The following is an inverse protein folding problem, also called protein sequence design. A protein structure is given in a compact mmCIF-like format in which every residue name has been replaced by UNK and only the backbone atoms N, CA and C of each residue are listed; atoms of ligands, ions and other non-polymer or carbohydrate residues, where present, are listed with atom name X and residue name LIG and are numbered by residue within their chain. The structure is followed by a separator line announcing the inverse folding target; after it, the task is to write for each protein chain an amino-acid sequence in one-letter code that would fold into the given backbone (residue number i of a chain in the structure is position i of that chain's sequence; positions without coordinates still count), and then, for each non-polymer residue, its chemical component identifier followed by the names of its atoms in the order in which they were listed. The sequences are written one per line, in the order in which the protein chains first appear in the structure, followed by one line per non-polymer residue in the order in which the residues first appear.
data_IF_280853566412
#
_entry.id   IF_280853566412
#
_cell.length_a   1.000
_cell.length_b   1.000
_cell.length_c   1.000
_cell.angle_alpha   90.00
_cell.angle_beta   90.00
_cell.angle_gamma   90.00
#
_symmetry.space_group_name_H-M   'P 1'
#
loop_
_entity.id
_entity.type
_entity.pdbx_description
1 polymer ?
#
# COMPACT_ATOMS: atom_id res chain seq x y z
N UNK A 1 -13.55 42.16 20.59
CA UNK A 1 -14.73 41.46 20.36
C UNK A 1 -14.62 40.00 20.77
N UNK A 2 -15.32 39.80 21.56
CA UNK A 2 -14.84 38.30 22.19
C UNK A 2 -15.50 37.30 21.06
N UNK A 3 -14.37 36.19 21.04
CA UNK A 3 -14.78 35.47 20.28
C UNK A 3 -16.01 34.26 20.74
N UNK A 4 -16.68 34.74 19.77
CA UNK A 4 -18.32 33.12 20.30
C UNK A 4 -17.97 32.15 19.88
N UNK A 5 -17.49 31.36 21.73
CA UNK A 5 -17.32 29.69 21.70
C UNK A 5 -18.71 28.97 22.09
N UNK A 6 -18.80 27.94 21.55
CA UNK A 6 -19.22 26.78 20.98
C UNK A 6 -19.99 26.21 22.90
N UNK A 7 -20.96 25.97 23.16
CA UNK A 7 -21.44 25.71 24.80
C UNK A 7 -21.93 24.57 24.54
N UNK A 8 -22.18 23.64 24.98
CA UNK A 8 -23.33 22.51 24.92
C UNK A 8 -23.74 22.58 26.38
N UNK A 9 -25.04 22.49 26.36
CA UNK A 9 -25.91 22.67 27.15
C UNK A 9 -26.95 21.04 27.51
N UNK A 10 -27.64 21.45 28.76
CA UNK A 10 -28.43 20.71 29.54
C UNK A 10 -29.37 21.23 30.19
N UNK A 11 -30.51 21.05 29.53
CA UNK A 11 -31.75 22.00 30.14
C UNK A 11 -33.48 21.45 30.12
N UNK A 12 -33.94 21.56 31.05
CA UNK A 12 -35.73 20.98 31.05
C UNK A 12 -36.69 22.10 30.66
N UNK A 13 -37.34 21.50 29.84
CA UNK A 13 -38.57 21.96 29.54
C UNK A 13 -39.50 22.25 30.69
N UNK A 14 -40.48 23.03 30.63
CA UNK A 14 -41.90 23.12 31.49
C UNK A 14 -42.41 22.06 31.73
N UNK A 15 -42.44 20.73 30.75
CA UNK A 15 -43.26 19.34 31.42
C UNK A 15 -41.70 18.90 32.16
N UNK A 16 -40.81 18.99 32.62
CA UNK A 16 -39.61 18.07 33.22
C UNK A 16 -38.81 17.22 31.93
N UNK A 17 -38.74 17.83 30.94
CA UNK A 17 -38.21 16.95 29.75
C UNK A 17 -36.89 17.52 29.88
N UNK A 18 -35.75 16.32 29.87
CA UNK A 18 -34.37 17.17 29.39
C UNK A 18 -34.08 17.35 28.24
N UNK A 19 -33.80 18.42 27.63
CA UNK A 19 -33.40 18.74 25.99
C UNK A 19 -31.73 18.95 26.02
N UNK A 20 -31.12 18.68 25.47
CA UNK A 20 -29.16 18.72 25.42
C UNK A 20 -29.13 18.96 23.87
N UNK A 21 -28.37 20.63 23.62
CA UNK A 21 -28.08 21.00 22.56
C UNK A 21 -26.85 21.33 22.63
N UNK A 22 -26.29 22.41 21.47
CA UNK A 22 -24.99 23.51 21.42
C UNK A 22 -25.57 24.23 21.10
N UNK A 23 -25.01 25.71 21.76
CA UNK A 23 -25.11 27.15 21.47
C UNK A 23 -23.97 27.65 21.88
N UNK A 24 -23.95 28.65 20.21
CA UNK A 24 -22.77 29.41 20.75
C UNK A 24 -23.14 31.04 21.45
N UNK A 25 -21.72 31.39 22.33
CA UNK A 25 -22.44 32.99 23.01
C UNK A 25 -21.35 33.10 23.53
N UNK A 26 -20.96 34.32 24.00
CA UNK A 26 -19.64 34.85 24.84
C UNK A 26 -19.12 34.53 26.07
N UNK A 27 -20.19 33.95 26.89
CA UNK A 27 -19.98 33.58 28.02
C UNK A 27 -20.91 32.43 28.02
N UNK A 28 -20.62 31.65 29.23
CA UNK A 28 -21.54 30.52 29.89
C UNK A 28 -22.77 30.83 30.52
N UNK A 29 -23.09 32.15 31.22
CA UNK A 29 -23.60 32.66 31.57
C UNK A 29 -24.52 33.39 30.30
N UNK A 30 -23.52 34.14 29.44
CA UNK A 30 -24.94 34.58 28.04
C UNK A 30 -25.69 33.39 27.82
N UNK A 31 -24.72 32.33 27.37
CA UNK A 31 -25.79 30.99 26.72
C UNK A 31 -26.81 30.68 27.50
N UNK A 32 -26.40 30.48 29.17
CA UNK A 32 -28.01 30.48 30.39
C UNK A 32 -29.12 31.30 30.07
N UNK A 33 -28.45 32.65 29.94
CA UNK A 33 -29.28 33.95 30.25
C UNK A 33 -30.27 33.56 28.71
N UNK A 34 -29.72 33.20 27.88
CA UNK A 34 -30.47 32.93 26.49
C UNK A 34 -31.52 31.67 26.64
N UNK A 35 -30.96 30.62 26.92
CA UNK A 35 -31.95 29.51 27.14
C UNK A 35 -33.30 29.41 27.85
N UNK A 36 -32.77 30.47 29.35
CA UNK A 36 -33.67 31.08 30.22
C UNK A 36 -34.87 31.67 29.61
N UNK A 37 -34.54 32.62 28.35
CA UNK A 37 -35.16 33.12 27.79
C UNK A 37 -36.14 32.09 26.51
N UNK A 38 -36.04 31.43 26.30
CA UNK A 38 -36.64 30.37 25.51
C UNK A 38 -37.35 29.37 26.55
N UNK A 39 -37.64 29.69 27.26
CA UNK A 39 -38.51 29.47 28.68
C UNK A 39 -37.86 27.77 28.72
N UNK A 40 -36.51 27.40 28.90
CA UNK A 40 -35.74 26.23 29.01
C UNK A 40 -34.69 26.68 30.72
N UNK A 41 -35.21 25.29 31.29
CA UNK A 41 -34.49 25.52 32.77
C UNK A 41 -33.23 25.65 32.84
N UNK A 42 -32.01 25.68 32.78
CA UNK A 42 -30.51 25.12 33.07
C UNK A 42 -30.15 24.56 34.06
N UNK A 43 -30.01 23.21 33.59
CA UNK A 43 -29.28 22.32 34.68
C UNK A 43 -27.88 22.48 34.39
N UNK A 44 -27.28 22.11 33.29
CA UNK A 44 -26.05 22.23 33.24
C UNK A 44 -25.89 23.10 32.21
N UNK A 45 -24.28 23.74 32.11
CA UNK A 45 -23.88 24.47 30.46
C UNK A 45 -22.24 24.57 30.82
N UNK A 46 -21.72 23.26 30.02
CA UNK A 46 -20.28 23.49 29.66
C UNK A 46 -19.38 23.96 28.66
N UNK A 47 -18.70 24.52 28.62
CA UNK A 47 -18.11 25.54 27.29
C UNK A 47 -17.71 24.32 26.42
N UNK A 48 -17.46 23.68 25.20
CA UNK A 48 -17.19 22.97 24.59
C UNK A 48 -15.98 22.90 24.18
N UNK A 49 -15.24 22.76 24.97
CA UNK A 49 -13.45 22.72 25.21
C UNK A 49 -13.60 21.96 23.84
N UNK A 50 -13.15 22.34 22.83
CA UNK A 50 -12.44 22.02 21.86
C UNK A 50 -11.46 20.83 22.17
N UNK A 51 -11.46 19.79 23.35
CA UNK A 51 -9.78 18.93 23.36
C UNK A 51 -9.73 18.37 21.81
N UNK A 52 -8.51 19.23 21.67
CA UNK A 52 -7.76 18.87 20.44
C UNK A 52 -7.52 17.21 20.62
N UNK A 53 -7.91 16.56 21.98
CA UNK A 53 -7.56 14.97 22.01
C UNK A 53 -8.91 14.03 21.44
N UNK A 54 -10.23 15.17 21.36
CA UNK A 54 -11.40 14.22 20.96
C UNK A 54 -11.93 14.69 19.12
N UNK A 55 -10.77 14.87 19.00
CA UNK A 55 -10.24 14.76 17.10
C UNK A 55 -9.82 13.60 17.12
N UNK A 56 -10.52 12.70 16.92
CA UNK A 56 -10.18 11.20 16.32
C UNK A 56 -8.71 10.98 16.10
N UNK A 57 -8.05 10.72 17.42
CA UNK A 57 -6.73 9.78 17.32
C UNK A 57 -6.39 8.80 16.59
N UNK A 58 -7.51 8.39 16.24
CA UNK A 58 -7.41 7.33 15.07
C UNK A 58 -7.68 7.57 14.01
N UNK A 59 -8.71 8.93 13.29
CA UNK A 59 -8.64 9.44 12.21
C UNK A 59 -7.22 9.88 11.68
N UNK A 60 -6.12 10.22 12.31
CA UNK A 60 -4.74 10.60 12.12
C UNK A 60 -3.76 9.40 11.46
N UNK A 61 -4.68 8.17 12.31
CA UNK A 61 -4.02 6.79 11.55
C UNK A 61 -4.75 6.41 10.50
N UNK A 62 -5.60 6.52 10.06
CA UNK A 62 -6.45 6.15 8.94
C UNK A 62 -5.81 7.06 7.50
N UNK A 63 -5.18 5.94 6.93
CA UNK A 63 -4.57 6.22 5.80
C UNK A 63 -5.17 6.02 4.44
N UNK A 64 -5.02 6.68 3.74
CA UNK A 64 -6.15 6.93 2.32
C UNK A 64 -5.67 5.36 1.32
N UNK A 65 -6.56 4.46 1.32
CA UNK A 65 -6.05 2.86 0.36
C UNK A 65 -6.05 3.25 -0.60
N UNK A 66 -5.16 2.27 -1.43
CA UNK A 66 -4.95 2.77 -2.73
C UNK A 66 -6.40 2.49 -3.88
N UNK A 67 -7.07 1.75 -3.44
CA UNK A 67 -8.74 1.22 -4.13
C UNK A 67 -9.56 2.71 -3.51
N UNK A 68 -9.65 3.17 -2.40
CA UNK A 68 -10.22 4.60 -2.16
C UNK A 68 -9.73 5.68 -3.14
N UNK A 69 -8.61 5.92 -3.62
CA UNK A 69 -8.41 6.91 -4.64
C UNK A 69 -9.06 6.28 -5.73
N UNK A 70 -8.84 5.30 -6.43
CA UNK A 70 -9.04 4.64 -7.90
C UNK A 70 -10.40 4.72 -7.65
N UNK A 71 -11.55 4.96 -6.71
CA UNK A 71 -12.70 5.02 -7.04
C UNK A 71 -13.07 6.47 -7.02
N UNK A 72 -12.66 7.26 -5.87
CA UNK A 72 -12.43 8.78 -6.37
C UNK A 72 -11.84 9.06 -7.76
N UNK A 73 -10.96 8.66 -8.39
CA UNK A 73 -10.25 9.60 -9.77
C UNK A 73 -11.24 9.02 -10.30
N UNK A 74 -11.82 7.63 -10.52
CA UNK A 74 -12.75 7.03 -11.45
C UNK A 74 -14.66 7.65 -11.25
N UNK A 75 -14.91 8.31 -10.15
CA UNK A 75 -16.22 8.80 -9.95
C UNK A 75 -15.90 10.77 -10.04
N UNK A 76 -14.83 10.71 -9.96
CA UNK A 76 -14.37 12.29 -10.22
C UNK A 76 -14.32 12.34 -12.25
N UNK A 77 -13.67 11.30 -12.89
CA UNK A 77 -13.96 11.66 -14.38
C UNK A 77 -15.36 11.59 -14.73
N UNK A 78 -15.98 10.41 -14.17
CA UNK A 78 -17.44 10.13 -14.83
C UNK A 78 -18.45 11.77 -14.37
N UNK A 79 -18.05 12.39 -13.20
CA UNK A 79 -19.14 13.25 -12.85
C UNK A 79 -18.69 14.34 -13.83
N UNK A 80 -17.13 14.66 -14.35
CA UNK A 80 -16.93 15.86 -15.04
C UNK A 80 -17.32 15.35 -16.25
N UNK A 81 -17.12 14.22 -17.08
CA UNK A 81 -17.48 13.89 -18.66
C UNK A 81 -19.13 14.20 -18.84
N UNK A 82 -19.94 13.89 -17.44
CA UNK A 82 -21.37 13.96 -17.51
C UNK A 82 -21.84 15.22 -17.14
N UNK A 83 -21.06 16.27 -17.83
CA UNK A 83 -20.75 18.26 -17.77
C UNK A 83 -21.32 18.53 -16.18
N UNK A 84 -20.92 17.54 -15.41
CA UNK A 84 -21.03 18.43 -14.10
C UNK A 84 -19.58 19.53 -13.73
N UNK A 85 -20.03 20.83 -12.87
CA UNK A 85 -19.18 21.44 -12.63
C UNK A 85 -18.03 21.02 -11.60
N UNK A 86 -16.45 21.11 -11.59
CA UNK A 86 -15.31 20.69 -11.03
C UNK A 86 -15.88 20.65 -9.46
N UNK A 87 -16.82 21.89 -8.79
CA UNK A 87 -16.96 22.30 -7.90
C UNK A 87 -18.12 21.37 -7.55
N UNK A 88 -19.31 21.49 -8.24
CA UNK A 88 -20.33 19.95 -7.79
C UNK A 88 -20.22 18.77 -7.92
N UNK A 89 -18.96 18.47 -8.49
CA UNK A 89 -17.84 17.31 -8.41
C UNK A 89 -17.45 17.10 -7.44
N UNK A 90 -16.40 17.72 -6.86
CA UNK A 90 -15.91 17.41 -5.67
C UNK A 90 -16.81 17.71 -4.07
N UNK A 91 -18.17 18.41 -3.96
CA UNK A 91 -19.04 18.51 -3.49
C UNK A 91 -19.94 17.02 -2.80
N UNK A 92 -19.95 16.53 -3.88
CA UNK A 92 -20.27 15.10 -4.43
C UNK A 92 -19.48 13.90 -3.28
N UNK A 93 -18.49 14.15 -4.21
CA UNK A 93 -17.52 13.20 -3.74
C UNK A 93 -17.33 13.22 -1.96
N UNK A 94 -16.69 14.60 -1.79
CA UNK A 94 -16.98 15.13 -0.13
C UNK A 94 -18.12 13.94 0.55
N UNK A 95 -19.13 14.39 0.31
CA UNK A 95 -20.05 13.98 1.02
C UNK A 95 -20.40 12.21 0.51
N UNK A 96 -19.63 11.78 -0.41
CA UNK A 96 -19.59 10.23 -0.35
C UNK A 96 -18.66 9.12 -0.26
N UNK A 97 -17.66 10.36 0.22
CA UNK A 97 -16.69 9.42 0.52
C UNK A 97 -16.53 8.97 2.02
N UNK A 98 -16.58 7.98 2.58
CA UNK A 98 -16.33 7.35 3.58
C UNK A 98 -15.33 7.53 4.55
N UNK A 99 -14.25 7.95 4.15
CA UNK A 99 -12.54 7.96 4.78
C UNK A 99 -12.83 9.09 5.22
N UNK A 100 -12.54 9.51 6.62
CA UNK A 100 -12.82 10.63 6.66
C UNK A 100 -11.25 11.87 6.35
N UNK A 101 -10.50 11.38 6.41
CA UNK A 101 -9.18 11.68 5.93
C UNK A 101 -9.05 12.39 4.59
N UNK A 102 -10.07 11.02 3.68
CA UNK A 102 -10.23 11.46 2.50
C UNK A 102 -10.99 12.40 2.15
N UNK A 103 -12.40 12.68 3.35
CA UNK A 103 -13.25 13.18 2.86
C UNK A 103 -12.76 14.67 3.53
N UNK A 104 -12.15 15.09 4.67
CA UNK A 104 -11.38 16.24 4.90
C UNK A 104 -10.62 16.93 3.50
N UNK A 105 -9.89 16.03 3.07
CA UNK A 105 -8.71 16.92 1.66
C UNK A 105 -9.73 16.68 0.88
N UNK A 106 -10.51 16.26 0.26
CA UNK A 106 -11.25 16.93 -0.49
C UNK A 106 -12.08 18.23 -0.40
N UNK A 107 -12.76 18.47 1.26
CA UNK A 107 -12.96 19.47 1.49
C UNK A 107 -12.00 20.94 1.26
N UNK A 108 -11.15 20.13 1.96
CA UNK A 108 -10.23 21.64 1.94
C UNK A 108 -9.76 21.70 0.13
N UNK A 109 -9.50 20.68 -0.98
CA UNK A 109 -9.40 20.64 -2.28
C UNK A 109 -10.80 21.52 -2.82
N UNK A 110 -11.97 21.16 -2.10
CA UNK A 110 -12.98 21.90 -2.82
C UNK A 110 -12.69 23.78 -2.35
N UNK A 111 -12.51 23.87 -1.34
CA UNK A 111 -12.37 24.99 -0.99
C UNK A 111 -11.27 26.10 -1.57
N UNK A 112 -10.24 25.59 -1.63
CA UNK A 112 -8.79 26.14 -3.00
C UNK A 112 -9.74 26.27 -4.15
N UNK A 113 -10.19 25.27 -4.79
CA UNK A 113 -10.86 25.80 -5.72
C UNK A 113 -11.89 26.66 -5.96
N UNK A 114 -12.98 27.07 -4.97
CA UNK A 114 -13.84 27.92 -4.79
C UNK A 114 -13.19 29.39 -4.87
N UNK A 115 -12.34 29.29 -4.19
CA UNK A 115 -11.25 30.74 -3.28
C UNK A 115 -10.03 30.92 -5.07
N UNK A 116 -10.49 29.93 -5.90
CA UNK A 116 -9.87 30.39 -7.28
C UNK A 116 -8.56 29.87 -7.81
N UNK A 117 -7.98 28.74 -6.62
CA UNK A 117 -7.05 28.42 -6.88
C UNK A 117 -7.01 27.08 -7.89
N UNK A 118 -6.47 26.09 -8.88
CA UNK A 118 -6.52 25.33 -10.16
C UNK A 118 -6.66 23.96 -9.26
N UNK A 119 -7.08 22.64 -9.64
CA UNK A 119 -7.40 21.65 -9.46
C UNK A 119 -5.71 20.97 -9.24
N UNK A 120 -5.06 21.40 -9.86
CA UNK A 120 -3.77 20.61 -9.85
C UNK A 120 -2.87 21.50 -8.51
N UNK A 121 -3.13 22.67 -8.45
CA UNK A 121 -2.82 23.20 -7.29
C UNK A 121 -3.14 23.11 -5.75
N UNK A 122 -4.23 22.62 -5.69
CA UNK A 122 -4.88 22.98 -4.72
C UNK A 122 -4.64 20.87 -4.41
N UNK A 123 -4.72 20.10 -5.00
CA UNK A 123 -4.15 18.68 -4.97
C UNK A 123 -2.66 18.65 -4.42
N UNK A 124 -1.81 19.28 -5.16
CA UNK A 124 -0.58 19.60 -4.79
C UNK A 124 -0.05 19.77 -3.49
N UNK A 125 -0.94 20.54 -2.40
CA UNK A 125 -1.06 20.74 -0.75
C UNK A 125 -1.21 19.34 -0.52
N UNK A 126 -1.55 18.37 -0.88
CA UNK A 126 -1.82 17.16 -0.41
C UNK A 126 -0.84 16.00 -0.96
N UNK A 127 0.47 15.95 -0.73
CA UNK A 127 1.46 15.31 -1.75
C UNK A 127 1.13 13.63 -0.96
N UNK A 128 0.48 13.72 0.14
CA UNK A 128 0.53 12.23 0.47
C UNK A 128 -1.07 11.30 -0.02
N UNK A 129 -1.74 12.49 -0.22
CA UNK A 129 -2.96 11.86 -1.03
C UNK A 129 -2.78 11.58 -2.28
N UNK A 130 -2.79 13.40 -3.29
CA UNK A 130 -2.46 12.92 -4.35
C UNK A 130 -0.51 12.49 -4.89
N UNK A 131 -0.39 11.73 -5.37
CA UNK A 131 1.01 11.54 -5.87
C UNK A 131 1.20 12.34 -6.81
N UNK A 132 2.38 12.78 -7.55
CA UNK A 132 3.02 13.24 -8.66
C UNK A 132 2.66 13.37 -9.85
N UNK A 133 2.10 12.18 -10.46
CA UNK A 133 1.81 11.24 -11.06
C UNK A 133 0.43 12.05 -11.74
N UNK A 134 -0.47 12.31 -10.51
CA UNK A 134 -1.93 12.38 -10.86
C UNK A 134 -1.92 13.74 -10.68
N UNK A 135 -1.04 14.27 -9.74
CA UNK A 135 -1.17 15.86 -10.08
C UNK A 135 -0.92 16.62 -11.62
N UNK A 136 0.78 16.26 -11.70
CA UNK A 136 0.74 16.36 -13.18
C UNK A 136 -0.16 15.71 -14.29
N UNK A 137 -0.40 14.86 -14.67
CA UNK A 137 -1.80 14.59 -15.23
C UNK A 137 -2.78 16.16 -15.41
N UNK A 138 -3.91 16.23 -14.17
CA UNK A 138 -4.17 17.54 -14.08
C UNK A 138 -4.36 18.36 -14.22
N UNK A 139 -2.82 18.74 -14.12
CA UNK A 139 -2.13 20.20 -14.35
C UNK A 139 -1.88 20.54 -16.12
N UNK A 140 -1.71 19.45 -16.54
CA UNK A 140 -1.53 19.09 -18.16
C UNK A 140 -3.39 19.48 -18.81
N UNK A 141 -3.82 18.80 -18.14
CA UNK A 141 -5.19 18.64 -18.61
C UNK A 141 -5.50 20.27 -18.41
N UNK A 142 -5.60 20.49 -17.25
CA UNK A 142 -6.16 22.06 -17.08
C UNK A 142 -4.83 22.90 -17.65
N UNK A 143 -4.33 22.92 -18.06
CA UNK A 143 -3.52 23.98 -19.24
C UNK A 143 -3.66 23.79 -20.17
N UNK A 144 -3.76 22.36 -20.91
CA UNK A 144 -4.32 21.77 -22.15
C UNK A 144 -5.98 22.06 -22.48
N UNK A 145 -6.80 22.49 -21.41
CA UNK A 145 -8.39 22.25 -21.64
C UNK A 145 -8.91 20.73 -21.83
N UNK A 146 -8.19 19.82 -21.80
CA UNK A 146 -8.82 18.72 -21.83
C UNK A 146 -9.04 17.53 -20.63
N UNK A 147 -9.48 18.54 -19.53
CA UNK A 147 -9.25 17.69 -18.28
C UNK A 147 -10.09 17.02 -18.27
N UNK A 148 -11.47 16.49 -19.04
CA UNK A 148 -11.97 15.32 -18.89
C UNK A 148 -11.64 14.23 -19.62
N UNK A 149 -10.96 14.11 -20.83
CA UNK A 149 -9.87 13.22 -21.29
C UNK A 149 -9.25 12.66 -20.02
N UNK A 150 -8.24 13.56 -19.66
CA UNK A 150 -7.42 13.22 -18.26
C UNK A 150 -7.63 12.82 -17.32
N UNK A 151 -8.68 13.32 -16.90
CA UNK A 151 -9.46 12.19 -15.64
C UNK A 151 -9.78 11.40 -16.02
N UNK A 152 -9.93 10.55 -17.20
CA UNK A 152 -10.59 9.74 -17.35
C UNK A 152 -9.53 9.05 -17.77
N UNK A 153 -8.44 9.24 -18.33
CA UNK A 153 -6.59 8.63 -18.24
C UNK A 153 -6.46 8.19 -16.69
N UNK A 154 -6.66 9.24 -15.83
CA UNK A 154 -6.24 9.11 -14.92
C UNK A 154 -6.82 7.74 -13.60
N UNK A 155 -8.08 8.55 -14.00
CA UNK A 155 -8.72 6.52 -13.35
C UNK A 155 -8.76 5.02 -14.15
N UNK A 156 -8.18 5.34 -15.09
CA UNK A 156 -7.60 4.15 -15.81
C UNK A 156 -6.62 3.62 -15.47
N UNK A 157 -5.60 4.58 -15.34
CA UNK A 157 -4.26 4.46 -14.99
C UNK A 157 -4.01 3.38 -13.38
N UNK A 158 -4.80 4.25 -12.83
CA UNK A 158 -5.23 3.66 -10.89
C UNK A 158 -6.36 2.82 -11.12
N UNK A 159 -7.12 2.30 -11.95
CA UNK A 159 -7.75 0.84 -11.87
C UNK A 159 -6.47 0.05 -12.49
N UNK A 160 -5.58 0.44 -13.26
CA UNK A 160 -4.52 -0.94 -13.64
C UNK A 160 -3.55 -1.02 -12.37
N UNK A 161 -3.21 -0.06 -12.12
CA UNK A 161 -2.60 -0.14 -10.83
C UNK A 161 -3.03 -0.70 -9.50
N UNK A 162 -4.33 -0.77 -9.12
CA UNK A 162 -4.89 -1.44 -8.23
C UNK A 162 -5.03 -3.05 -8.84
N UNK A 163 -5.52 -3.23 -9.95
CA UNK A 163 -5.66 -4.57 -10.30
C UNK A 163 -4.52 -5.18 -10.32
N UNK A 164 -3.26 -4.51 -10.74
CA UNK A 164 -1.91 -5.35 -10.74
C UNK A 164 -1.61 -5.95 -9.36
N UNK A 165 -1.74 -4.61 -8.10
CA UNK A 165 -1.52 -4.92 -6.98
C UNK A 165 -2.15 -5.64 -6.69
N UNK A 166 -3.70 -5.82 -6.49
CA UNK A 166 -4.71 -7.33 -6.43
C UNK A 166 -4.28 -8.23 -6.25
N UNK A 167 -3.80 -9.00 -8.13
CA UNK A 167 -3.67 -9.50 -8.41
C UNK A 167 -2.15 -10.70 -8.57
N UNK A 168 -1.19 -9.46 -7.61
CA UNK A 168 0.07 -9.94 -7.18
C UNK A 168 -0.77 -10.47 -5.34
N UNK A 169 -1.48 -9.53 -4.58
CA UNK A 169 -1.72 -10.10 -3.32
C UNK A 169 -2.62 -11.37 -3.46
N UNK A 170 -3.46 -11.53 -4.59
CA UNK A 170 -4.17 -12.65 -4.52
C UNK A 170 -3.03 -13.92 -4.61
N UNK A 171 -2.51 -13.89 -5.81
CA UNK A 171 -1.31 -15.03 -6.03
C UNK A 171 -0.64 -15.24 -4.70
N UNK A 172 -0.29 -14.03 -4.04
CA UNK A 172 0.75 -14.29 -2.79
C UNK A 172 -0.07 -14.67 -1.52
N UNK A 173 -1.53 -14.69 -1.16
CA UNK A 173 -2.48 -14.99 -0.25
C UNK A 173 -2.11 -16.31 0.32
N UNK A 174 -2.52 -17.62 -1.11
CA UNK A 174 -2.51 -19.10 -0.63
C UNK A 174 -1.08 -19.54 -0.15
N UNK A 175 -0.24 -19.15 -0.31
CA UNK A 175 0.97 -19.51 -0.20
C UNK A 175 1.28 -19.19 1.26
N UNK A 176 0.89 -17.57 1.30
CA UNK A 176 1.11 -16.97 2.76
C UNK A 176 0.65 -18.25 3.96
N UNK A 177 -0.77 -17.75 3.47
CA UNK A 177 -1.56 -18.88 4.50
C UNK A 177 -1.28 -20.25 4.80
N UNK A 178 -0.88 -21.23 3.59
CA UNK A 178 -0.20 -22.24 4.12
C UNK A 178 1.18 -22.53 5.08
N UNK A 179 2.46 -21.60 4.26
CA UNK A 179 3.44 -21.21 5.64
C UNK A 179 3.32 -20.82 6.36
N UNK A 180 1.96 -20.11 6.60
CA UNK A 180 1.77 -19.96 8.14
C UNK A 180 1.71 -21.19 8.96
N UNK A 181 0.29 -21.56 8.45
CA UNK A 181 -0.55 -22.86 9.14
C UNK A 181 0.51 -24.04 9.25
N UNK A 182 1.49 -23.90 8.32
CA UNK A 182 2.83 -24.97 8.86
C UNK A 182 3.53 -24.91 9.51
N UNK A 183 3.89 -23.36 9.90
CA UNK A 183 4.63 -22.70 11.00
C UNK A 183 3.74 -22.74 12.02
N UNK A 184 2.71 -22.50 12.40
CA UNK A 184 2.07 -22.72 13.96
C UNK A 184 1.70 -24.36 13.78
N UNK A 185 1.69 -25.00 13.20
CA UNK A 185 1.82 -26.46 13.57
C UNK A 185 3.30 -27.02 13.96
N UNK A 186 3.90 -26.64 13.34
CA UNK A 186 5.25 -26.97 13.28
C UNK A 186 5.76 -26.57 14.55
N UNK A 187 5.28 -25.16 15.32
CA UNK A 187 5.90 -24.44 16.70
C UNK A 187 4.91 -25.37 17.85
N UNK A 188 3.76 -25.49 17.44
CA UNK A 188 2.86 -26.61 18.45
C UNK A 188 3.38 -27.73 18.71
N UNK A 189 3.61 -28.38 17.42
CA UNK A 189 4.91 -29.86 17.66
C UNK A 189 5.97 -29.70 18.42
N UNK A 190 6.49 -28.55 17.89
CA UNK A 190 7.56 -29.19 18.97
C UNK A 190 8.00 -28.23 20.64
N UNK A 191 6.55 -27.16 20.49
CA UNK A 191 5.94 -26.21 21.66
C UNK A 191 5.44 -27.56 23.00
N UNK A 192 4.55 -28.59 22.52
CA UNK A 192 3.93 -29.17 23.13
C UNK A 192 3.81 -30.35 23.31
N UNK A 193 4.48 -31.60 21.96
CA UNK A 193 4.84 -32.79 21.75
C UNK A 193 5.79 -33.07 22.19
N UNK A 194 6.96 -32.64 21.44
CA UNK A 194 8.19 -32.80 21.63
C UNK A 194 8.76 -32.98 23.27
N UNK A 195 7.88 -32.44 24.36
CA UNK A 195 8.62 -32.38 25.45
C UNK A 195 7.50 -33.61 26.17
N UNK A 196 6.78 -33.90 25.77
CA UNK A 196 6.24 -35.13 26.18
C UNK A 196 6.84 -36.10 26.33
N UNK A 197 7.05 -36.81 24.78
CA UNK A 197 8.13 -37.86 24.23
C UNK A 197 9.61 -37.49 25.61
N UNK A 198 10.40 -35.89 25.36
CA UNK A 198 11.35 -36.04 26.23
C UNK A 198 11.22 -36.30 27.73
N UNK A 199 10.19 -36.41 28.48
CA UNK A 199 10.31 -36.77 29.65
C UNK A 199 10.23 -38.24 29.27
N UNK A 200 8.94 -39.21 28.84
CA UNK A 200 9.15 -40.19 28.68
C UNK A 200 10.02 -41.27 28.17
N UNK A 201 11.22 -40.68 27.25
CA UNK A 201 12.65 -41.19 27.62
C UNK A 201 13.41 -41.27 28.83
N UNK A 202 13.31 -39.91 29.55
CA UNK A 202 14.16 -39.93 30.60
C UNK A 202 13.81 -40.24 31.68
N UNK A 203 12.46 -41.08 32.38
CA UNK A 203 12.19 -42.07 33.09
C UNK A 203 12.38 -43.63 32.49
N UNK A 204 12.79 -43.35 31.50
CA UNK A 204 13.42 -44.68 31.14
C UNK A 204 15.38 -45.28 30.82
N UNK A 205 15.86 -43.84 31.47
CA UNK A 205 17.02 -44.18 31.65
C UNK A 205 18.06 -44.10 30.53
N UNK A 206 17.90 -44.11 29.10
CA UNK A 206 18.51 -43.84 27.79
C UNK A 206 18.76 -42.49 27.41
N UNK A 207 20.02 -42.53 26.95
CA UNK A 207 20.39 -41.52 26.21
C UNK A 207 19.25 -41.03 25.02
N UNK A 208 19.09 -39.92 24.37
CA UNK A 208 18.58 -39.09 23.46
C UNK A 208 18.90 -39.60 21.77
N UNK A 209 18.36 -39.81 20.81
CA UNK A 209 19.28 -39.79 19.80
C UNK A 209 19.38 -38.14 19.22
N UNK A 210 20.91 -38.04 18.40
CA UNK A 210 21.43 -36.67 18.42
C UNK A 210 20.13 -35.70 17.84
N UNK A 211 19.27 -35.92 16.65
CA UNK A 211 18.36 -35.41 16.35
C UNK A 211 17.22 -35.14 17.03
N UNK A 212 16.46 -36.14 18.05
CA UNK A 212 15.27 -35.88 18.75
C UNK A 212 16.19 -35.07 19.88
N UNK A 213 17.51 -35.33 20.79
CA UNK A 213 17.99 -34.21 21.70
C UNK A 213 18.23 -32.60 21.03
N UNK A 214 18.14 -32.19 19.44
CA UNK A 214 18.30 -31.49 18.96
C UNK A 214 17.16 -30.42 19.03
N UNK A 215 15.64 -31.52 18.52
CA UNK A 215 14.60 -30.91 18.52
C UNK A 215 14.07 -30.48 20.23
N UNK A 216 14.75 -31.25 21.25
CA UNK A 216 14.40 -31.55 22.78
C UNK A 216 14.97 -29.91 23.25
N UNK A 217 16.07 -29.21 22.69
CA UNK A 217 16.71 -28.22 22.59
C UNK A 217 16.23 -27.14 22.30
N UNK A 218 15.88 -27.18 20.84
CA UNK A 218 14.79 -26.51 20.17
C UNK A 218 13.75 -25.96 21.11
N UNK A 219 12.97 -27.24 21.56
CA UNK A 219 11.70 -26.85 22.24
C UNK A 219 11.82 -26.09 23.64
N UNK A 220 13.19 -26.23 24.45
CA UNK A 220 13.47 -25.97 25.75
C UNK A 220 13.51 -24.54 25.21
N UNK A 221 14.88 -24.17 24.08
CA UNK A 221 14.64 -22.59 24.14
C UNK A 221 13.23 -22.36 23.45
N UNK A 222 12.26 -22.72 22.80
CA UNK A 222 11.18 -21.91 22.36
C UNK A 222 10.07 -21.74 23.26
N UNK A 223 10.44 -22.68 24.35
CA UNK A 223 9.35 -22.55 25.82
C UNK A 223 10.48 -21.66 27.01
N UNK A 224 11.66 -21.37 26.79
CA UNK A 224 11.57 -20.65 27.92
C UNK A 224 12.43 -19.36 27.41
N UNK A 225 12.18 -19.39 25.54
CA UNK A 225 12.39 -17.65 25.35
C UNK A 225 11.18 -17.58 24.31
N UNK A 226 10.28 -17.55 24.76
CA UNK A 226 8.79 -17.83 23.72
C UNK A 226 9.06 -16.57 23.21
N UNK A 227 9.31 -14.98 24.39
CA UNK A 227 9.23 -14.12 23.95
C UNK A 227 9.97 -13.33 23.14
N UNK A 228 11.42 -13.71 22.66
CA UNK A 228 12.18 -13.60 21.88
C UNK A 228 11.80 -14.14 20.55
N UNK A 229 11.07 -15.34 20.02
CA UNK A 229 10.83 -15.65 18.87
C UNK A 229 9.13 -14.78 18.58
N UNK A 230 9.08 -13.87 19.00
CA UNK A 230 7.72 -12.96 18.67
C UNK A 230 8.35 -12.21 18.58
N UNK A 231 9.37 -11.35 19.83
CA UNK A 231 10.04 -9.96 19.36
C UNK A 231 10.91 -9.80 18.32
N UNK A 232 11.45 -11.36 18.27
CA UNK A 232 12.76 -11.10 16.76
C UNK A 232 12.03 -10.64 15.12
N UNK A 233 11.00 -11.53 15.08
CA UNK A 233 10.08 -11.23 13.56
C UNK A 233 9.60 -9.72 13.50
N UNK A 234 9.48 -9.09 15.12
CA UNK A 234 8.81 -7.60 14.87
C UNK A 234 10.18 -6.75 14.96
N UNK A 235 10.95 -6.90 15.58
CA UNK A 235 12.50 -5.91 16.20
C UNK A 235 12.82 -6.02 14.34
N UNK A 236 12.71 -7.65 13.49
CA UNK A 236 13.47 -7.50 12.32
C UNK A 236 12.96 -6.56 11.27
N UNK A 237 11.25 -7.06 11.17
CA UNK A 237 10.57 -6.01 10.31
C UNK A 237 10.74 -4.48 10.72
N UNK A 238 10.96 -4.13 11.47
CA UNK A 238 10.84 -2.66 12.02
C UNK A 238 12.36 -2.45 11.35
N UNK A 239 13.29 -3.00 11.47
CA UNK A 239 14.54 -2.66 11.30
C UNK A 239 14.80 -3.21 9.78
N UNK A 240 14.20 -3.78 9.28
CA UNK A 240 14.51 -4.18 7.86
C UNK A 240 13.46 -2.91 6.97
N UNK A 241 12.20 -2.38 7.80
CA UNK A 241 11.80 -1.38 6.92
C UNK A 241 12.01 -0.08 7.20
N UNK A 242 13.66 -0.26 8.21
CA UNK A 242 14.13 1.25 8.50
C UNK A 242 15.67 1.48 7.34
N UNK A 243 16.07 -0.03 7.36
CA UNK A 243 16.97 -0.15 6.11
C UNK A 243 16.44 -0.20 4.86
N UNK A 244 15.41 -0.48 4.38
CA UNK A 244 14.60 -0.37 3.09
C UNK A 244 13.92 0.95 2.86
N UNK A 245 14.27 2.02 3.98
CA UNK A 245 13.98 3.34 3.87
C UNK A 245 14.98 4.92 3.59
N UNK A 246 16.15 4.03 3.93
CA UNK A 246 17.83 4.41 3.58
C UNK A 246 17.84 4.30 2.43
N UNK A 247 18.72 5.16 1.56
CA UNK A 247 19.29 5.57 0.62
C UNK A 247 19.77 4.45 -0.26
N UNK A 248 20.59 3.92 0.23
CA UNK A 248 21.62 3.01 0.11
C UNK A 248 20.91 0.87 0.49
N UNK A 249 20.01 0.72 1.56
CA UNK A 249 18.93 -0.17 1.62
C UNK A 249 17.70 -0.08 0.48
N UNK A 250 17.87 0.59 0.01
CA UNK A 250 16.63 0.66 -1.12
C UNK A 250 16.91 0.21 -2.62
N UNK A 251 18.30 0.67 -2.65
CA UNK A 251 19.17 0.15 -4.20
C UNK A 251 19.84 -1.03 -3.95
N UNK A 252 20.18 -1.52 -2.57
CA UNK A 252 20.55 -3.06 -3.14
C UNK A 252 19.15 -4.06 -2.84
N UNK A 253 18.59 -3.72 -1.83
CA UNK A 253 17.11 -4.75 -2.02
C UNK A 253 16.78 -4.20 -3.11
N UNK A 254 16.36 -3.57 -4.50
CA UNK A 254 16.20 -3.22 -4.90
C UNK A 254 16.52 -4.34 -6.48
N UNK A 255 18.24 -4.30 -6.37
CA UNK A 255 19.15 -5.38 -6.96
C UNK A 255 19.07 -6.42 -6.59
N UNK A 256 18.86 -6.93 -5.26
CA UNK A 256 18.27 -8.38 -4.72
C UNK A 256 17.46 -8.79 -5.14
N UNK A 257 16.48 -7.83 -5.52
CA UNK A 257 15.18 -8.67 -6.27
C UNK A 257 15.13 -9.28 -7.52
N UNK A 258 15.71 -8.21 -8.21
CA UNK A 258 16.27 -8.74 -9.37
C UNK A 258 17.05 -10.07 -9.87
N UNK A 259 17.95 -10.13 -8.71
CA UNK A 259 18.55 -11.51 -8.80
C UNK A 259 17.99 -12.60 -8.32
N UNK A 260 16.93 -12.20 -7.48
CA UNK A 260 16.13 -13.66 -7.16
C UNK A 260 15.69 -15.03 -8.19
N UNK A 261 16.10 -16.17 -8.11
CA UNK A 261 16.30 -17.52 -8.11
C UNK A 261 14.64 -17.57 -8.31
N UNK A 262 14.49 -18.51 -9.31
CA UNK A 262 12.87 -19.15 -9.39
C UNK A 262 12.11 -17.99 -10.24
N UNK A 263 12.71 -16.89 -11.21
CA UNK A 263 11.97 -16.11 -12.16
C UNK A 263 11.35 -15.24 -11.45
N UNK A 264 11.65 -14.42 -10.02
CA UNK A 264 11.29 -13.47 -8.88
C UNK A 264 11.11 -12.13 -9.72
N UNK A 265 12.92 -12.00 -10.27
CA UNK A 265 13.78 -10.77 -10.67
C UNK A 265 13.07 -10.61 -12.14
N UNK A 266 13.24 -11.47 -12.92
CA UNK A 266 12.24 -11.37 -14.15
C UNK A 266 10.48 -10.61 -14.09
N UNK A 267 9.94 -11.54 -12.81
CA UNK A 267 8.19 -10.52 -12.88
C UNK A 267 8.92 -9.12 -12.07
N UNK A 268 9.59 -8.87 -11.62
CA UNK A 268 9.92 -7.82 -10.76
C UNK A 268 10.42 -6.64 -11.87
N UNK A 269 11.00 -7.07 -12.50
CA UNK A 269 11.61 -6.06 -13.73
C UNK A 269 10.42 -5.75 -14.68
N UNK A 270 9.98 -6.98 -14.97
CA UNK A 270 8.80 -6.74 -16.36
C UNK A 270 7.71 -5.68 -15.72
N UNK A 271 6.93 -6.20 -13.98
CA UNK A 271 6.52 -5.01 -13.70
C UNK A 271 6.47 -3.36 -13.78
N UNK A 272 8.08 -3.08 -13.12
CA UNK A 272 8.90 -1.85 -13.57
C UNK A 272 8.40 -1.45 -15.30
N UNK A 273 8.94 -2.41 -16.05
CA UNK A 273 9.24 -1.95 -17.37
C UNK A 273 7.38 -1.69 -17.61
N UNK A 274 6.13 -1.95 -17.44
CA UNK A 274 5.16 -2.43 -17.59
C UNK A 274 4.38 -0.96 -17.20
N UNK A 275 4.81 -0.72 -15.85
CA UNK A 275 4.66 0.65 -14.94
C UNK A 275 5.22 1.75 -15.65
N UNK A 276 6.96 1.29 -15.68
CA UNK A 276 7.25 2.67 -16.93
C UNK A 276 6.69 3.11 -18.14
N UNK A 277 6.74 1.70 -18.81
CA UNK A 277 5.67 2.45 -20.72
C UNK A 277 4.06 3.15 -19.94
N UNK A 278 3.65 2.17 -19.23
CA UNK A 278 2.06 2.88 -18.94
C UNK A 278 2.13 4.33 -19.09
N UNK A 279 3.04 4.59 -17.55
CA UNK A 279 3.22 6.00 -17.20
C UNK A 279 3.79 7.08 -18.34
N UNK A 280 4.74 6.56 -18.82
CA UNK A 280 4.85 7.72 -19.64
C UNK A 280 4.13 7.76 -21.17
N UNK A 281 3.35 6.79 -21.44
CA UNK A 281 2.71 6.70 -22.74
C UNK A 281 1.34 7.63 -22.40
N UNK A 282 0.62 7.35 -20.63
CA UNK A 282 -0.55 8.41 -20.61
C UNK A 282 0.02 9.75 -20.41
N UNK A 283 1.11 9.48 -19.95
CA UNK A 283 1.64 11.34 -19.86
C UNK A 283 1.74 11.98 -20.87
N UNK A 284 2.97 11.04 -22.43
CA UNK A 284 2.71 11.60 -23.47
C UNK A 284 1.29 11.67 -24.03
N UNK A 285 0.75 10.98 -24.06
CA UNK A 285 -0.75 10.92 -24.80
C UNK A 285 -1.18 12.28 -24.05
N UNK A 286 -1.28 12.30 -22.73
CA UNK A 286 -2.16 13.87 -22.06
C UNK A 286 -0.94 15.27 -22.07
N UNK A 287 -0.30 15.58 -23.16
CA UNK A 287 0.34 16.23 -23.62
C UNK A 287 1.19 17.08 -22.87
N UNK A 288 1.67 16.35 -21.80
CA UNK A 288 2.91 16.47 -21.06
C UNK A 288 4.66 16.50 -21.31
N UNK A 289 5.05 17.89 -21.10
CA UNK A 289 6.26 17.65 -21.99
C UNK A 289 7.16 16.26 -22.16
N UNK A 290 7.68 15.90 -22.79
CA UNK A 290 8.44 14.25 -22.87
C UNK A 290 9.50 14.17 -21.46
N UNK A 291 10.12 15.89 -21.53
CA UNK A 291 11.23 16.08 -20.56
C UNK A 291 10.52 15.74 -18.65
N UNK A 292 9.46 16.50 -18.98
CA UNK A 292 8.64 16.25 -17.38
C UNK A 292 8.02 14.86 -17.23
N UNK A 293 7.87 14.46 -18.59
CA UNK A 293 6.92 13.15 -18.65
C UNK A 293 8.49 11.99 -18.04
N UNK A 294 9.41 12.09 -18.21
CA UNK A 294 10.63 11.12 -18.09
C UNK A 294 10.65 11.43 -16.92
N UNK A 295 10.65 12.58 -16.30
CA UNK A 295 10.88 12.94 -14.54
C UNK A 295 9.89 12.02 -13.79
N UNK A 296 8.96 12.31 -14.03
CA UNK A 296 7.40 11.93 -13.07
C UNK A 296 7.49 10.45 -13.76
N UNK A 297 7.74 9.83 -14.67
CA UNK A 297 7.93 8.40 -14.64
C UNK A 297 9.36 7.86 -14.25
N UNK A 298 10.12 8.16 -13.98
CA UNK A 298 10.89 7.60 -13.23
C UNK A 298 10.92 7.41 -11.83
N UNK A 299 10.21 8.73 -11.55
CA UNK A 299 9.71 8.30 -10.25
C UNK A 299 8.48 7.53 -10.00
N UNK A 300 7.58 7.40 -10.61
CA UNK A 300 6.79 6.20 -10.34
C UNK A 300 7.01 4.65 -10.62
N UNK A 301 8.37 4.44 -11.27
CA UNK A 301 8.45 3.23 -11.85
C UNK A 301 8.61 1.98 -11.06
N UNK A 302 9.19 3.00 -9.05
CA UNK A 302 8.97 2.19 -8.03
C UNK A 302 10.19 0.97 -7.93
N UNK A 303 11.18 1.03 -8.98
CA UNK A 303 12.43 -0.08 -9.09
C UNK A 303 13.49 1.42 -9.05
N UNK A 304 14.86 1.46 -8.26
CA UNK A 304 15.31 2.28 -8.50
C UNK A 304 16.50 2.39 -9.92
N UNK A 305 16.64 0.81 -9.92
CA UNK A 305 17.56 0.38 -11.21
C UNK A 305 17.07 0.78 -12.77
N UNK A 306 15.57 1.05 -12.60
CA UNK A 306 15.23 1.89 -13.42
C UNK A 306 15.25 3.22 -13.67
N UNK A 307 15.14 3.90 -12.09
CA UNK A 307 14.94 5.39 -12.09
C UNK A 307 16.17 6.11 -12.10
N UNK A 308 17.14 5.55 -11.21
CA UNK A 308 18.22 6.23 -11.14
C UNK A 308 19.09 6.52 -12.92
N UNK A 309 19.22 5.81 -13.82
CA UNK A 309 19.61 6.19 -14.97
C UNK A 309 18.56 6.90 -15.94
N UNK A 310 17.25 7.44 -15.47
CA UNK A 310 16.38 8.33 -16.28
C UNK A 310 17.28 9.51 -16.78
N UNK A 311 17.76 10.28 -15.48
CA UNK A 311 18.85 11.46 -15.20
C UNK A 311 19.25 11.55 -16.54
N UNK A 312 20.21 10.49 -16.61
CA UNK A 312 20.85 10.67 -18.12
C UNK A 312 20.26 10.76 -18.81
N UNK A 313 19.28 9.80 -19.56
CA UNK A 313 18.56 9.96 -20.03
C UNK A 313 17.95 10.95 -20.54
N UNK A 314 17.24 11.35 -19.93
CA UNK A 314 16.16 13.02 -19.77
C UNK A 314 17.86 14.04 -20.51
N UNK A 315 18.74 14.10 -19.89
CA UNK A 315 19.66 15.13 -20.30
C UNK A 315 20.25 14.59 -21.75
N UNK A 316 20.11 13.24 -21.89
CA UNK A 316 20.34 12.72 -23.51
C UNK A 316 19.55 13.11 -24.32
N UNK A 317 18.14 13.25 -23.93
CA UNK A 317 17.30 13.84 -25.10
C UNK A 317 16.63 15.37 -25.09
N UNK A 318 17.16 15.61 -24.01
CA UNK A 318 17.56 17.74 -24.18
C UNK A 318 18.78 17.77 -25.02
N UNK A 319 19.42 16.92 -25.01
CA UNK A 319 20.39 17.55 -25.72
C UNK A 319 19.87 17.11 -27.71
N UNK A 320 18.83 16.80 -27.72
CA UNK A 320 18.14 16.02 -28.82
C UNK A 320 18.36 14.84 -29.19
N UNK A 321 19.14 14.53 -28.90
CA UNK A 321 18.97 12.42 -28.76
C UNK A 321 17.98 12.03 -28.46
N UNK A 322 17.38 10.93 -29.53
CA UNK A 322 16.43 9.98 -29.79
C UNK A 322 15.97 9.38 -28.15
N UNK A 323 14.85 8.77 -27.72
CA UNK A 323 14.31 8.12 -26.48
C UNK A 323 15.23 7.10 -26.55
N UNK A 324 15.30 6.12 -27.54
CA UNK A 324 15.36 4.81 -27.35
C UNK A 324 16.53 4.60 -27.64
N UNK A 325 17.60 4.98 -28.32
CA UNK A 325 19.38 4.67 -28.12
C UNK A 325 19.94 5.43 -26.26
N UNK A 326 19.98 5.87 -25.73
CA UNK A 326 20.08 5.70 -24.29
C UNK A 326 18.91 5.45 -23.30
N UNK A 327 18.26 4.93 -23.66
CA UNK A 327 17.31 3.65 -23.05
C UNK A 327 17.89 2.35 -23.15
N UNK A 328 18.55 2.31 -24.44
CA UNK A 328 19.29 0.89 -24.39
C UNK A 328 20.51 0.36 -23.76
N UNK A 329 21.30 1.82 -23.90
CA UNK A 329 22.33 1.71 -22.96
C UNK A 329 22.53 1.13 -21.77
N UNK A 330 21.32 1.86 -20.98
CA UNK A 330 21.32 1.33 -19.68
C UNK A 330 20.95 -0.19 -19.20
N UNK A 331 20.78 -1.28 -20.35
CA UNK A 331 20.68 -2.21 -20.50
C UNK A 331 19.89 -3.39 -19.74
N UNK A 332 18.88 -2.60 -18.80
CA UNK A 332 18.22 -3.08 -18.06
C UNK A 332 16.73 -3.44 -19.03
N UNK A 333 16.53 -2.61 -19.90
CA UNK A 333 15.67 -2.83 -20.58
C UNK A 333 15.61 -3.88 -21.79
N UNK A 334 14.38 -4.59 -21.80
CA UNK A 334 14.29 -5.70 -22.51
C UNK A 334 14.21 -5.29 -24.02
N UNK A 335 15.14 -5.53 -25.17
CA UNK A 335 15.17 -5.35 -26.77
C UNK A 335 13.91 -4.56 -27.20
N UNK A 336 13.10 -5.26 -26.91
CA UNK A 336 11.69 -5.18 -27.37
C UNK A 336 11.43 -3.94 -26.82
N UNK A 337 11.53 -3.36 -25.39
CA UNK A 337 10.97 -1.99 -25.04
C UNK A 337 11.62 -0.95 -25.85
N UNK A 338 13.01 -1.21 -26.34
CA UNK A 338 13.88 -0.11 -27.24
C UNK A 338 13.76 -0.15 -28.36
N UNK A 339 12.93 -1.24 -29.34
CA UNK A 339 12.81 -1.24 -30.42
C UNK A 339 11.20 -0.37 -30.57
N UNK A 340 9.90 -0.83 -29.83
CA UNK A 340 9.18 -0.10 -29.96
C UNK A 340 8.84 1.18 -29.67
N UNK A 341 10.04 1.90 -29.00
CA UNK A 341 10.17 3.39 -28.16
C UNK A 341 11.02 3.68 -30.32
N UNK A 342 11.66 3.23 -30.51
CA UNK A 342 12.48 4.08 -31.91
C UNK A 342 11.54 3.98 -32.59
N UNK A 343 10.50 2.54 -33.02
CA UNK A 343 9.33 2.62 -33.95
C UNK A 343 8.55 3.85 -33.86
N UNK A 344 7.84 3.76 -32.44
CA UNK A 344 6.91 4.87 -32.36
C UNK A 344 7.66 6.40 -32.13
N UNK A 345 8.37 6.57 -32.04
CA UNK A 345 9.30 7.98 -32.04
C UNK A 345 9.55 8.37 -33.68
N UNK A 346 10.00 7.51 -34.54
CA UNK A 346 9.96 7.18 -35.72
C UNK A 346 8.72 7.85 -36.26
N UNK A 347 7.57 7.04 -36.11
CA UNK A 347 6.19 7.44 -36.26
C UNK A 347 5.27 8.30 -35.76
N UNK A 348 5.62 8.94 -34.88
CA UNK A 348 4.83 10.05 -34.29
C UNK A 348 3.82 9.00 -33.46
N UNK A 349 3.69 8.11 -33.08
CA UNK A 349 2.79 7.13 -31.97
C UNK A 349 3.47 6.87 -31.12
N UNK A 350 4.53 7.48 -30.18
CA UNK A 350 4.68 6.89 -29.02
C UNK A 350 4.56 6.75 -28.13
N UNK A 351 3.12 7.01 -27.50
CA UNK A 351 2.32 6.60 -26.75
C UNK A 351 1.42 5.60 -26.76
N UNK A 352 1.10 5.71 -28.49
CA UNK A 352 0.23 3.95 -28.64
C UNK A 352 1.21 2.71 -28.38
N UNK A 353 2.55 2.97 -29.08
CA UNK A 353 3.63 1.91 -28.87
C UNK A 353 4.07 1.93 -27.06
N UNK A 354 4.56 2.65 -26.55
CA UNK A 354 4.43 2.37 -24.82
C UNK A 354 2.98 1.73 -23.83
N UNK A 355 1.94 1.91 -24.44
CA UNK A 355 0.51 1.50 -24.26
C UNK A 355 0.88 -0.08 -24.30
N UNK A 356 0.64 -0.28 -25.53
CA UNK A 356 1.08 -1.77 -26.01
C UNK A 356 2.20 -2.67 -25.17
N UNK A 357 2.89 -1.55 -25.17
CA UNK A 357 4.00 -2.35 -24.12
C UNK A 357 3.96 -2.83 -22.78
N UNK A 358 3.09 -1.98 -22.22
CA UNK A 358 2.22 -1.95 -21.27
C UNK A 358 1.67 -2.98 -20.95
N UNK A 359 0.54 -2.79 -21.69
CA UNK A 359 -0.42 -4.23 -21.56
C UNK A 359 0.39 -5.90 -22.29
N UNK A 360 1.30 -6.01 -23.21
CA UNK A 360 1.93 -7.25 -22.97
C UNK A 360 2.79 -7.48 -22.04
N UNK A 361 3.44 -6.63 -21.47
CA UNK A 361 4.29 -6.90 -20.41
C UNK A 361 3.58 -6.93 -18.98
N UNK A 362 2.20 -6.77 -19.01
CA UNK A 362 1.34 -7.05 -17.57
C UNK A 362 0.35 -8.72 -18.16
N UNK A 363 0.09 -8.57 -18.97
CA UNK A 363 -0.24 -9.96 -19.79
C UNK A 363 1.05 -11.49 -19.31
N UNK A 364 2.04 -10.66 -19.22
CA UNK A 364 3.42 -11.96 -19.32
C UNK A 364 3.40 -12.14 -17.95
N UNK A 365 2.99 -10.91 -16.78
CA UNK A 365 3.41 -10.93 -15.44
C UNK A 365 2.21 -11.56 -15.10
N UNK A 366 0.83 -11.59 -15.31
CA UNK A 366 0.31 -12.71 -14.96
C UNK A 366 -0.16 -13.76 -15.15
N UNK A 367 0.59 -14.27 -16.79
CA UNK A 367 1.26 -15.38 -17.09
C UNK A 367 1.91 -16.44 -15.81
N UNK A 368 2.99 -15.49 -15.95
CA UNK A 368 4.17 -15.89 -14.78
C UNK A 368 3.49 -15.98 -13.40
N UNK A 369 3.05 -14.88 -13.28
CA UNK A 369 2.10 -15.14 -11.77
C UNK A 369 1.58 -16.39 -11.15
N UNK A 370 0.78 -16.98 -12.38
CA UNK A 370 -0.01 -18.42 -12.00
C UNK A 370 0.83 -19.26 -12.49
N UNK A 371 1.97 -19.30 -13.51
CA UNK A 371 2.54 -20.31 -13.66
C UNK A 371 3.40 -20.58 -12.40
N UNK A 372 3.93 -19.71 -11.59
CA UNK A 372 5.44 -19.69 -10.20
C UNK A 372 3.96 -20.15 -9.05
N UNK A 373 2.92 -19.60 -8.95
CA UNK A 373 1.76 -20.22 -7.82
C UNK A 373 1.65 -21.62 -8.41
N UNK A 374 1.66 -22.27 -9.15
CA UNK A 374 1.19 -23.23 -9.83
C UNK A 374 2.52 -24.51 -9.01
N UNK A 375 4.29 -24.24 -9.05
CA UNK A 375 5.30 -24.54 -9.07
C UNK A 375 5.03 -24.62 -7.32
N UNK A 376 4.70 -23.40 -6.54
CA UNK A 376 5.06 -23.06 -5.73
C UNK A 376 3.92 -24.32 -4.17
N UNK A 377 2.69 -24.39 -5.31
CA UNK A 377 2.00 -25.35 -4.09
C UNK A 377 3.09 -26.62 -3.68
N UNK A 378 3.08 -27.77 -4.91
CA UNK A 378 3.46 -28.70 -5.12
C UNK A 378 5.10 -28.48 -3.81
N UNK A 379 5.37 -27.88 -4.13
CA UNK A 379 7.21 -27.44 -3.76
C UNK A 379 6.71 -27.13 -1.83
N UNK A 380 5.68 -26.43 -1.69
CA UNK A 380 5.45 -26.42 -0.34
C UNK A 380 5.25 -27.47 -0.24
N UNK A 381 4.14 -28.68 -0.35
CA UNK A 381 3.68 -29.78 0.33
C UNK A 381 4.83 -30.26 0.41
N UNK A 382 5.99 -30.62 -0.34
CA UNK A 382 6.90 -31.34 -0.27
C UNK A 382 8.00 -30.91 0.82
N UNK A 383 7.71 -29.46 1.52
CA UNK A 383 8.83 -29.36 2.61
C UNK A 383 8.21 -28.95 3.34
N UNK A 384 6.82 -28.84 3.41
CA UNK A 384 5.82 -29.49 4.68
C UNK A 384 6.21 -30.81 5.04
N UNK A 385 5.56 -31.49 4.44
CA UNK A 385 6.15 -33.04 4.32
C UNK A 385 7.45 -33.48 5.11
N UNK A 386 8.33 -32.83 4.20
CA UNK A 386 9.65 -32.94 5.04
C UNK A 386 9.91 -32.55 6.64
N UNK A 387 9.14 -31.48 6.79
CA UNK A 387 8.77 -30.71 8.29
C UNK A 387 8.67 -31.61 9.64
N UNK A 388 7.15 -32.29 8.65
CA UNK A 388 6.38 -33.13 9.64
C UNK A 388 7.24 -34.67 9.33
N UNK A 389 7.89 -34.87 8.67
CA UNK A 389 8.35 -36.19 8.52
C UNK A 389 9.28 -36.24 9.57
N UNK A 390 10.57 -35.15 9.75
CA UNK A 390 11.62 -34.63 10.04
C UNK A 390 11.04 -34.94 11.97
N UNK A 391 10.22 -34.12 11.86
CA UNK A 391 9.15 -34.02 13.59
C UNK A 391 9.05 -35.59 13.69
N UNK A 392 8.33 -36.34 13.06
CA UNK A 392 7.73 -37.82 13.18
C UNK A 392 8.83 -38.72 13.43
N UNK A 393 9.73 -38.71 12.34
CA UNK A 393 11.35 -39.39 12.64
C UNK A 393 11.66 -39.03 14.08
N UNK A 394 12.27 -37.87 14.25
CA UNK A 394 12.51 -37.62 15.89
C UNK A 394 11.62 -37.81 17.30
N UNK A 395 10.50 -37.98 16.98
CA UNK A 395 9.98 -38.63 18.09
C UNK A 395 9.70 -40.11 18.40
N UNK A 396 9.62 -40.92 17.17
CA UNK A 396 9.57 -42.21 16.76
C UNK A 396 11.21 -43.30 17.17
N UNK A 397 12.23 -42.44 16.31
CA UNK A 397 13.83 -42.70 16.48
C UNK A 397 13.54 -43.67 17.89
N UNK A 398 13.76 -42.54 19.51
CA UNK A 398 14.10 -43.15 20.46
C UNK A 398 13.42 -44.24 20.96
N UNK A 399 11.72 -44.54 20.56
CA UNK A 399 11.56 -45.76 20.74
C UNK A 399 11.74 -46.98 19.77
N UNK A 400 12.57 -47.13 19.15
CA UNK A 400 13.17 -47.78 18.30
C UNK A 400 14.65 -48.77 19.23
N UNK A 401 15.08 -47.65 19.71
CA UNK A 401 16.01 -47.45 20.93
C UNK A 401 15.87 -47.83 22.30
N UNK A 402 14.57 -47.87 22.71
CA UNK A 402 14.02 -48.71 23.44
C UNK A 402 14.06 -50.24 23.84
N UNK A 403 13.34 -50.40 22.51
CA UNK A 403 13.39 -51.67 22.24
C UNK A 403 14.51 -52.51 22.33
N UNK A 404 15.97 -52.21 21.95
CA UNK A 404 17.41 -52.94 21.82
C UNK A 404 17.64 -52.79 23.00
N UNK A 405 17.20 -51.61 24.40
CA UNK A 405 17.86 -51.79 25.79
C UNK A 405 16.82 -52.81 26.17
N UNK A 406 15.68 -52.97 25.83
CA UNK A 406 14.87 -53.82 27.30
C UNK A 406 15.31 -55.31 26.46
N UNK A 407 15.67 -56.16 27.32
CA UNK A 407 16.36 -57.44 26.85
C UNK A 407 15.58 -58.23 27.82
#
# INVERSE_FOLDING_TARGET
MAEAAVYTYKALDRSGASTVGELSGESQSAVAAQLRLRGLTVVDVSEKKTSAMDVDLFASLKRVKPAEMTVLARQMATMVSSGLSLLRALNVLEEQTPNPLLKSVIGEVRGDVETGLSLSQAMAKHPKVFNRLFVSMVQAGESGGNLEEVLERVAVQLEKDDHLRRTVKSAMTYPTMIAGFAVLVLVAMITFIIPIFARMFDDLGGKLPPLTQFMVDLSAAMRSFWYVFLLVPIVATIAFRRWKRSESGQLMWDRIKLRLPMGIGDIVLKVAVARFARTLGTLTASGVPILQALDITAQTTGNRVLSDPMADVAERVKEGQALAPPLAKIGVFPTMVTQMLAVGEETGALDSMLHKLADFYDDEVAAKLKSLTSIIEPLMMIVVGMIVGLVVVAMYMPMFKIFELVK
#
